data_IF_340072423702
#
_entry.id   IF_340072423702
#
_cell.length_a   1.000
_cell.length_b   1.000
_cell.length_c   1.000
_cell.angle_alpha   90.00
_cell.angle_beta   90.00
_cell.angle_gamma   90.00
#
_symmetry.space_group_name_H-M   'P 1'
#
loop_
_entity.id
_entity.type
_entity.pdbx_description
1 polymer ?
#
# COMPACT_ATOMS: atom_id res chain seq x y z
N UNK A 1 -10.97 16.30 10.06
CA UNK A 1 -9.87 16.06 11.42
C UNK A 1 -8.54 16.30 10.34
N UNK A 2 -7.31 16.33 9.98
CA UNK A 2 -6.08 15.81 9.91
C UNK A 2 -5.38 14.61 10.38
N UNK A 3 -5.16 13.17 9.69
CA UNK A 3 -4.91 12.66 10.38
C UNK A 3 -3.31 12.31 9.51
N UNK A 4 -2.49 12.26 10.53
CA UNK A 4 -0.76 11.82 9.64
C UNK A 4 -0.41 10.50 9.93
N UNK A 5 -0.51 9.94 8.80
CA UNK A 5 0.04 8.30 8.79
C UNK A 5 1.75 7.84 8.76
N UNK A 6 2.67 7.20 9.84
CA UNK A 6 3.79 6.63 9.42
C UNK A 6 3.53 5.80 8.08
N UNK A 7 4.28 5.50 7.63
CA UNK A 7 5.31 5.11 5.97
C UNK A 7 4.28 3.45 6.42
N UNK A 8 4.06 2.85 7.43
CA UNK A 8 3.49 1.48 7.50
C UNK A 8 2.02 1.65 7.49
N UNK A 9 1.23 2.78 8.20
CA UNK A 9 -0.12 3.01 8.62
C UNK A 9 -0.54 3.23 7.17
N UNK A 10 0.17 4.08 6.12
CA UNK A 10 0.04 4.73 5.14
C UNK A 10 0.25 3.61 3.91
N UNK A 11 0.95 2.26 3.70
CA UNK A 11 0.81 1.49 3.21
C UNK A 11 -0.36 0.37 3.52
N UNK A 12 -0.71 0.27 4.29
CA UNK A 12 -2.05 -0.35 5.42
C UNK A 12 -3.34 0.15 4.63
N UNK A 13 -3.29 1.53 4.55
CA UNK A 13 -4.41 2.19 4.10
C UNK A 13 -5.07 2.07 2.72
N UNK A 14 -3.47 2.26 2.12
CA UNK A 14 -3.47 2.15 0.51
C UNK A 14 -3.79 0.69 0.40
N UNK A 15 -3.50 -0.16 1.03
CA UNK A 15 -3.50 -1.93 0.46
C UNK A 15 -5.10 -2.04 0.91
N UNK A 16 -5.99 -1.11 2.19
CA UNK A 16 -7.19 -1.64 2.30
C UNK A 16 -8.22 -0.84 1.65
N UNK A 17 -7.73 0.26 1.27
CA UNK A 17 -8.12 1.52 -0.49
C UNK A 17 -8.82 0.09 -1.66
N UNK A 18 -7.18 -0.98 -2.15
CA UNK A 18 -7.37 -1.67 -3.26
C UNK A 18 -8.10 -2.90 -2.71
N UNK A 19 -7.94 -3.44 -1.50
CA UNK A 19 -8.85 -4.59 -1.42
C UNK A 19 -10.34 -3.93 -1.85
N UNK A 20 -10.79 -3.12 -0.92
CA UNK A 20 -11.97 -2.74 -1.41
C UNK A 20 -12.63 -2.47 -2.93
N UNK A 21 -11.76 -1.55 -3.40
CA UNK A 21 -11.65 -1.98 -4.86
C UNK A 21 -12.17 -2.98 -5.48
N UNK A 22 -10.97 -3.92 -5.23
CA UNK A 22 -11.07 -5.84 -5.75
C UNK A 22 -12.62 -6.29 -5.11
N UNK A 23 -12.73 -5.58 -4.40
CA UNK A 23 -14.57 -6.73 -3.52
C UNK A 23 -15.23 -5.70 -4.58
N UNK A 24 -15.65 -4.54 -5.72
CA UNK A 24 -16.21 -3.95 -5.98
C UNK A 24 -16.30 -4.27 -7.51
N UNK A 25 -14.89 -4.87 -8.10
CA UNK A 25 -14.84 -4.51 -9.46
C UNK A 25 -14.66 -6.28 -9.89
N UNK A 26 -13.71 -7.02 -8.91
CA UNK A 26 -13.28 -8.31 -9.34
C UNK A 26 -12.47 -8.22 -10.21
N UNK A 27 -11.61 -6.83 -10.07
CA UNK A 27 -10.76 -7.39 -10.99
C UNK A 27 -9.25 -8.38 -11.13
N UNK A 28 -9.18 -8.85 -11.59
CA UNK A 28 -8.01 -9.56 -12.08
C UNK A 28 -6.94 -8.90 -11.46
N UNK A 29 -6.67 -8.09 -12.24
CA UNK A 29 -5.46 -7.31 -12.11
C UNK A 29 -4.47 -6.91 -10.57
N UNK A 30 -5.93 -6.26 -10.03
CA UNK A 30 -6.01 -5.61 -8.73
C UNK A 30 -5.20 -6.82 -7.42
N UNK A 31 -6.46 -8.28 -7.80
CA UNK A 31 -6.34 -9.14 -7.06
C UNK A 31 -4.82 -10.17 -7.33
N UNK A 32 -4.30 -9.79 -8.49
CA UNK A 32 -2.93 -10.12 -8.49
C UNK A 32 -1.94 -9.18 -7.84
N UNK A 33 -2.18 -7.79 -7.97
CA UNK A 33 -1.49 -6.66 -6.92
C UNK A 33 -1.72 -7.00 -5.30
N UNK A 34 -2.29 -6.92 -5.17
CA UNK A 34 -3.05 -7.38 -3.42
C UNK A 34 -2.29 -8.67 -3.11
N UNK A 35 -1.92 -9.61 -4.08
CA UNK A 35 -1.52 -10.91 -3.23
C UNK A 35 0.13 -10.73 -3.57
N UNK A 36 0.53 -10.06 -4.47
CA UNK A 36 2.24 -9.63 -4.00
C UNK A 36 2.26 -8.83 -2.92
N UNK A 37 1.26 -7.89 -2.71
CA UNK A 37 1.26 -6.93 -1.79
C UNK A 37 1.06 -7.40 -0.10
N UNK A 38 0.71 -8.89 -0.44
CA UNK A 38 0.21 -9.89 0.82
C UNK A 38 1.03 -9.03 2.09
N UNK A 39 0.58 -8.50 3.58
CA UNK A 39 1.36 -8.51 4.34
C UNK A 39 1.62 -9.42 5.12
N UNK A 40 2.23 -9.80 5.90
CA UNK A 40 3.07 -10.65 6.81
C UNK A 40 2.36 -10.24 8.47
N UNK A 41 2.27 -11.34 9.63
CA UNK A 41 1.24 -10.51 10.29
C UNK A 41 2.03 -9.38 10.72
N UNK A 42 3.28 -8.93 11.23
CA UNK A 42 4.05 -7.71 11.52
C UNK A 42 3.34 -6.24 10.47
N UNK A 43 3.08 -6.73 9.59
CA UNK A 43 2.28 -5.56 8.99
C UNK A 43 3.25 -4.99 8.03
N UNK A 44 4.57 -5.85 7.40
CA UNK A 44 5.25 -5.27 6.67
C UNK A 44 4.96 -6.38 4.74
N UNK A 45 5.39 -5.76 3.99
CA UNK A 45 4.93 -6.66 3.25
C UNK A 45 6.04 -7.82 3.32
N UNK A 46 5.51 -9.23 2.38
CA UNK A 46 6.02 -10.22 2.19
C UNK A 46 7.45 -9.89 1.33
N UNK A 47 7.70 -9.40 0.45
CA UNK A 47 8.51 -8.91 -0.52
C UNK A 47 9.39 -7.78 0.00
N UNK A 48 10.36 -8.01 0.54
CA UNK A 48 11.82 -6.78 0.68
C UNK A 48 11.57 -5.80 -0.45
N UNK A 49 11.59 -5.94 -1.36
CA UNK A 49 11.59 -5.13 -2.84
C UNK A 49 10.34 -4.30 -2.56
N UNK A 50 8.86 -4.86 -2.88
CA UNK A 50 7.57 -4.15 -2.59
C UNK A 50 7.76 -3.04 -1.91
N UNK A 51 8.52 -3.50 -0.34
CA UNK A 51 8.49 -2.14 0.83
C UNK A 51 9.83 -0.88 0.33
N UNK A 52 10.68 -0.94 -0.61
CA UNK A 52 11.51 -0.46 -0.78
C UNK A 52 10.71 0.24 -2.03
N UNK A 53 10.29 0.02 -2.95
CA UNK A 53 9.57 1.02 -4.01
C UNK A 53 8.32 1.60 -2.98
N UNK A 54 7.82 1.17 -2.06
CA UNK A 54 6.65 1.99 -1.34
C UNK A 54 7.74 2.86 -0.76
N UNK A 55 8.54 2.67 -0.04
CA UNK A 55 9.66 4.41 0.52
C UNK A 55 9.68 4.84 -0.01
N UNK A 56 10.13 4.72 -1.40
CA UNK A 56 10.36 5.44 -2.70
C UNK A 56 9.41 6.45 -2.56
N UNK A 57 8.04 5.72 -3.14
CA UNK A 57 6.72 6.50 -3.30
C UNK A 57 6.45 7.33 -2.12
N UNK A 58 6.99 6.87 -1.09
CA UNK A 58 6.69 8.17 0.48
C UNK A 58 7.88 9.06 0.26
N UNK A 59 8.32 8.76 -0.16
CA UNK A 59 9.85 9.80 0.08
C UNK A 59 9.43 11.10 -1.09
N UNK A 60 9.05 10.72 -2.57
CA UNK A 60 8.70 11.33 -3.51
C UNK A 60 7.39 12.14 -3.31
N UNK A 61 6.30 11.71 -2.48
CA UNK A 61 5.24 12.12 -2.09
C UNK A 61 5.80 13.27 -0.75
N UNK A 62 6.36 13.50 -0.18
CA UNK A 62 6.94 14.29 0.94
C UNK A 62 7.89 14.87 0.24
N UNK A 63 8.81 14.69 -0.59
CA UNK A 63 9.52 15.68 -1.77
C UNK A 63 8.49 16.69 -2.55
N UNK A 64 7.68 16.13 -3.29
CA UNK A 64 6.57 17.02 -4.01
C UNK A 64 5.71 17.36 -3.31
N UNK A 65 5.36 18.78 -2.53
CA UNK A 65 3.87 18.97 -2.25
C UNK A 65 3.17 18.79 -3.41
N UNK A 66 1.70 18.05 -3.60
CA UNK A 66 0.66 18.54 -4.83
C UNK A 66 0.41 20.04 -4.77
#
# INVERSE_FOLDING_TARGET
>A
MAHSLDSQQAYKAMFKFLEKYYELTNSGEVGALLGSMALIEDGKPLDPALWDDWMAAVEATLAAPL
#
